data_IF_637201392434
#
_entry.id   IF_637201392434
#
_cell.length_a   1.000
_cell.length_b   1.000
_cell.length_c   1.000
_cell.angle_alpha   90.00
_cell.angle_beta   90.00
_cell.angle_gamma   90.00
#
_symmetry.space_group_name_H-M   'P 1'
#
loop_
_entity.id
_entity.type
_entity.pdbx_description
1 polymer ?
#
# COMPACT_ATOMS: atom_id res chain seq x y z
N UNK A 1 1.00 15.39 15.41
CA UNK A 1 2.19 15.58 13.80
C UNK A 1 1.31 15.77 12.66
N UNK A 2 0.72 14.71 11.90
CA UNK A 2 0.48 14.90 10.83
C UNK A 2 -0.63 15.92 10.48
N UNK A 3 -1.50 16.00 11.26
CA UNK A 3 -2.06 17.37 11.13
C UNK A 3 -2.15 18.61 11.32
N UNK A 4 -0.87 18.85 11.83
CA UNK A 4 -0.26 19.67 11.85
C UNK A 4 1.11 20.34 11.02
N UNK A 5 1.32 19.03 10.29
CA UNK A 5 1.79 19.16 8.88
C UNK A 5 1.04 19.89 7.98
N UNK A 6 0.19 18.89 7.69
CA UNK A 6 -1.10 19.68 6.95
C UNK A 6 -1.21 21.17 6.94
N UNK A 7 -1.51 21.46 7.91
CA UNK A 7 -1.99 22.67 8.44
C UNK A 7 -0.64 23.82 8.04
N UNK A 8 0.40 23.36 8.36
CA UNK A 8 2.01 24.22 7.38
C UNK A 8 1.69 24.40 6.29
N UNK A 9 1.29 22.81 5.86
CA UNK A 9 1.66 23.24 4.19
C UNK A 9 -0.06 23.77 3.35
N UNK A 10 -0.86 24.01 4.16
CA UNK A 10 -1.84 24.51 3.89
C UNK A 10 -3.44 23.50 3.11
N UNK A 11 -3.30 22.55 3.53
CA UNK A 11 -4.17 21.28 3.07
C UNK A 11 -4.97 20.65 4.05
N UNK A 12 -5.21 21.21 5.39
CA UNK A 12 -5.52 20.71 6.60
C UNK A 12 -7.05 20.28 6.09
N UNK A 13 -7.41 21.36 5.36
CA UNK A 13 -9.36 21.29 4.88
C UNK A 13 -9.67 19.89 3.77
N UNK A 14 -8.47 19.89 3.47
CA UNK A 14 -8.34 18.61 1.91
C UNK A 14 -8.22 17.07 2.85
N UNK A 15 -8.09 17.21 4.02
CA UNK A 15 -7.87 15.55 5.23
C UNK A 15 -8.85 15.72 6.26
N UNK A 16 -9.45 14.21 6.11
CA UNK A 16 -9.93 13.66 7.73
C UNK A 16 -9.01 12.83 8.14
N UNK A 17 -8.90 13.31 9.09
CA UNK A 17 -7.36 12.32 10.18
C UNK A 17 -8.30 11.36 10.66
N UNK A 18 -8.00 10.13 10.65
CA UNK A 18 -8.71 8.67 11.58
C UNK A 18 -7.68 8.16 11.98
N UNK A 19 -7.47 8.36 13.66
CA UNK A 19 -6.74 7.30 14.43
C UNK A 19 -7.12 6.09 14.56
N UNK A 20 -6.23 5.24 14.20
CA UNK A 20 -6.95 4.02 14.35
C UNK A 20 -6.49 2.97 13.88
N UNK A 21 -6.36 1.33 13.47
CA UNK A 21 -6.27 0.47 13.58
C UNK A 21 -6.83 0.34 11.67
N UNK A 22 -5.53 0.24 10.84
CA UNK A 22 -6.20 -0.30 9.54
C UNK A 22 -7.01 -1.60 9.44
N UNK A 23 -6.28 -2.90 9.97
CA UNK A 23 -6.69 -3.73 9.91
C UNK A 23 -8.34 -4.08 10.42
N UNK A 24 -8.84 -2.85 10.86
CA UNK A 24 -10.18 -2.76 11.67
C UNK A 24 -11.33 -2.22 10.58
N UNK A 25 -10.64 -1.81 9.70
CA UNK A 25 -11.21 -0.57 8.63
C UNK A 25 -11.83 -1.21 7.47
N UNK A 26 -12.08 -3.01 7.46
CA UNK A 26 -12.62 -3.20 6.28
C UNK A 26 -14.48 -3.05 6.14
N UNK A 27 -14.36 -2.84 5.11
CA UNK A 27 -15.97 -2.59 4.55
C UNK A 27 -16.63 -0.68 5.69
N UNK A 28 -15.54 -0.27 6.49
CA UNK A 28 -16.03 1.00 7.11
C UNK A 28 -15.98 2.40 6.68
N UNK A 29 -14.90 1.96 5.18
CA UNK A 29 -14.87 3.31 4.45
C UNK A 29 -14.78 3.04 2.85
N UNK A 30 -14.88 4.25 2.42
CA UNK A 30 -14.99 3.75 0.43
C UNK A 30 -13.89 4.87 0.01
N UNK A 31 -13.31 4.58 -0.66
CA UNK A 31 -12.68 4.98 -1.75
C UNK A 31 -12.26 4.62 -3.33
N UNK A 32 -12.01 5.62 -3.99
CA UNK A 32 -10.90 4.55 -5.38
C UNK A 32 -9.76 4.60 -5.12
N UNK A 33 -8.81 4.96 -4.44
CA UNK A 33 -7.33 4.40 -4.37
C UNK A 33 -6.98 4.45 -2.78
N UNK A 34 -6.25 3.68 -2.35
CA UNK A 34 -5.31 3.11 -1.30
C UNK A 34 -3.83 3.11 -1.73
N UNK A 35 -3.70 4.59 -0.85
CA UNK A 35 -1.75 4.51 -0.66
C UNK A 35 -1.38 4.18 0.61
N UNK A 36 -0.69 2.99 0.52
CA UNK A 36 -0.19 2.81 1.73
C UNK A 36 1.30 2.81 1.92
N UNK A 37 1.70 2.70 3.35
CA UNK A 37 3.26 2.60 3.53
C UNK A 37 3.46 1.83 4.46
N UNK A 38 3.33 0.34 4.91
CA UNK A 38 3.38 -0.37 5.85
C UNK A 38 4.36 -0.23 7.14
N UNK A 39 4.78 -0.49 8.06
CA UNK A 39 6.31 -0.19 8.78
C UNK A 39 7.05 -1.34 8.09
N UNK A 40 8.17 -1.41 7.97
CA UNK A 40 9.51 -2.39 7.13
C UNK A 40 10.01 -2.60 8.22
N UNK A 41 10.01 -2.65 9.82
CA UNK A 41 10.74 -2.63 10.89
C UNK A 41 11.86 -1.62 11.06
N UNK A 42 11.69 -0.31 10.46
CA UNK A 42 12.56 1.01 10.81
C UNK A 42 14.17 0.43 9.99
N UNK A 43 15.41 1.71 10.11
CA UNK A 43 16.17 1.24 9.63
C UNK A 43 16.97 0.22 9.11
N UNK A 44 16.91 -0.70 10.47
CA UNK A 44 17.18 -2.33 10.43
C UNK A 44 16.39 -3.30 9.06
N UNK A 45 15.48 -2.59 8.22
CA UNK A 45 15.15 -3.55 7.23
C UNK A 45 16.26 -3.58 6.32
N UNK A 46 17.23 -2.32 5.99
CA UNK A 46 18.21 -2.57 5.63
C UNK A 46 19.25 -3.57 5.61
N UNK A 47 19.40 -4.18 6.67
CA UNK A 47 20.57 -5.30 7.32
C UNK A 47 19.86 -6.55 6.45
N UNK A 48 19.21 -6.50 6.16
CA UNK A 48 18.24 -8.08 5.40
C UNK A 48 18.36 -8.23 3.99
N UNK A 49 18.71 -9.17 4.13
CA UNK A 49 19.23 -9.70 2.59
C UNK A 49 18.17 -9.43 1.64
N UNK A 50 16.88 -10.18 2.20
CA UNK A 50 15.39 -9.99 1.49
C UNK A 50 14.63 -10.13 2.51
N UNK A 51 13.25 -9.52 2.12
CA UNK A 51 12.15 -9.20 2.91
C UNK A 51 10.89 -9.86 2.28
N UNK A 52 10.27 -10.73 2.56
CA UNK A 52 9.39 -11.43 2.52
C UNK A 52 7.91 -10.75 2.01
N UNK A 53 6.84 -10.96 1.75
CA UNK A 53 5.45 -10.63 2.09
C UNK A 53 4.91 -10.16 3.19
N UNK A 54 5.17 -11.48 3.52
CA UNK A 54 4.46 -11.68 5.17
C UNK A 54 5.11 -11.28 6.57
N UNK A 55 6.14 -10.95 6.16
CA UNK A 55 6.81 -9.54 6.83
C UNK A 55 6.66 -8.77 7.21
N UNK A 56 5.41 -8.12 5.95
CA UNK A 56 5.36 -6.61 5.75
C UNK A 56 3.79 -6.48 6.20
N UNK A 57 2.94 -7.75 6.30
CA UNK A 57 1.80 -8.10 6.44
C UNK A 57 0.67 -7.78 5.44
N UNK A 58 1.28 -8.13 4.20
CA UNK A 58 0.95 -7.60 2.82
C UNK A 58 -0.24 -8.71 2.61
N UNK A 59 -0.56 -9.96 3.03
CA UNK A 59 -1.50 -10.30 3.01
C UNK A 59 -2.75 -9.88 3.24
N UNK A 60 -2.87 -9.42 4.82
CA UNK A 60 -3.68 -8.35 5.54
C UNK A 60 -4.60 -7.15 4.88
N UNK A 61 -3.24 -6.48 4.47
CA UNK A 61 -2.70 -5.12 4.15
C UNK A 61 -3.91 -5.09 3.07
N UNK A 62 -3.57 -6.50 2.02
CA UNK A 62 -4.39 -6.88 0.62
C UNK A 62 -5.90 -6.77 1.17
N UNK A 63 -6.00 -8.39 1.31
CA UNK A 63 -7.70 -8.55 2.18
C UNK A 63 -8.42 -7.62 2.67
N UNK A 64 -8.18 -6.39 3.52
CA UNK A 64 -8.74 -5.28 4.34
C UNK A 64 -8.64 -4.23 2.58
N UNK A 65 -7.84 -4.12 2.28
CA UNK A 65 -7.54 -2.91 1.17
C UNK A 65 -8.53 -2.90 -0.08
N UNK A 66 -8.66 -4.29 -0.38
CA UNK A 66 -10.05 -4.45 -1.78
C UNK A 66 -11.20 -4.41 -1.26
N UNK A 67 -11.66 -4.53 0.23
CA UNK A 67 -12.84 -3.79 0.69
C UNK A 67 -12.95 -2.24 0.66
N UNK A 68 -12.12 -1.61 1.04
CA UNK A 68 -11.66 -0.04 0.90
C UNK A 68 -12.05 0.28 -0.57
N UNK A 69 -10.87 -0.28 -1.38
CA UNK A 69 -10.70 0.42 -2.68
C UNK A 69 -10.35 -0.63 -4.00
N UNK A 70 -10.52 -0.22 -5.18
CA UNK A 70 -10.08 -1.30 -6.15
C UNK A 70 -8.51 -0.90 -6.84
N UNK A 71 -7.81 0.19 -6.50
CA UNK A 71 -6.88 0.43 -6.68
C UNK A 71 -5.75 0.59 -5.58
N UNK A 72 -4.79 -0.18 -5.02
CA UNK A 72 -4.20 -0.01 -4.32
C UNK A 72 -2.45 0.12 -4.43
N UNK A 73 -1.85 1.23 -3.96
CA UNK A 73 -0.48 1.32 -4.08
C UNK A 73 -0.03 0.86 -3.00
N UNK A 74 1.15 0.22 -3.08
CA UNK A 74 1.46 -0.52 -1.83
C UNK A 74 3.38 0.31 -1.86
N UNK A 75 3.92 0.81 -1.35
CA UNK A 75 4.95 1.59 -0.62
C UNK A 75 5.87 0.42 -0.11
N UNK A 76 7.04 -0.30 -0.51
CA UNK A 76 7.69 -1.50 0.07
C UNK A 76 9.26 -1.22 0.31
N UNK A 77 9.84 -2.37 0.92
CA UNK A 77 11.46 -1.99 0.88
C UNK A 77 11.92 -2.11 -0.67
N UNK A 78 13.16 -2.00 -0.79
CA UNK A 78 14.10 -2.10 -1.74
C UNK A 78 14.80 -3.28 -1.98
N UNK A 79 14.45 -4.66 -0.85
CA UNK A 79 14.98 -5.86 -0.71
C UNK A 79 14.07 -6.34 -0.54
N UNK A 80 13.11 -6.76 -1.54
CA UNK A 80 12.14 -7.53 -1.18
C UNK A 80 11.82 -8.48 -2.22
N UNK A 81 11.44 -9.93 -2.10
CA UNK A 81 11.21 -10.73 -2.98
C UNK A 81 10.22 -10.70 -3.94
N UNK A 82 10.46 -9.68 -4.69
CA UNK A 82 9.14 -9.59 -6.01
C UNK A 82 8.51 -10.49 -6.56
N UNK A 83 8.78 -11.75 -6.62
CA UNK A 83 8.42 -13.29 -6.65
C UNK A 83 7.50 -13.82 -5.77
N UNK A 84 7.62 -13.74 -4.48
CA UNK A 84 6.43 -14.17 -3.45
C UNK A 84 5.60 -13.00 -3.36
N UNK A 85 5.81 -11.96 -3.68
CA UNK A 85 4.98 -10.77 -3.79
C UNK A 85 3.56 -10.86 -4.67
N UNK A 86 4.28 -11.05 -5.69
CA UNK A 86 3.48 -11.17 -6.84
C UNK A 86 2.46 -12.55 -6.84
N UNK A 87 3.06 -13.70 -5.95
CA UNK A 87 2.57 -14.97 -5.94
C UNK A 87 1.14 -14.48 -4.59
N UNK A 88 1.58 -13.84 -4.07
CA UNK A 88 0.55 -13.25 -2.81
C UNK A 88 -0.79 -12.52 -3.19
N UNK A 89 -0.40 -11.36 -4.10
CA UNK A 89 -1.21 -10.23 -4.71
C UNK A 89 -2.20 -11.86 -5.39
N UNK A 90 -2.11 -12.56 -6.14
CA UNK A 90 -2.69 -13.52 -7.07
C UNK A 90 -2.99 -14.41 -5.93
N UNK A 91 -2.98 -14.81 -4.94
CA UNK A 91 -3.34 -15.56 -4.02
C UNK A 91 -4.68 -15.22 -2.89
N UNK A 92 -4.35 -13.51 -3.11
CA UNK A 92 -5.66 -12.73 -2.24
C UNK A 92 -6.57 -12.37 -3.43
N UNK A 93 -6.51 -12.59 -4.36
CA UNK A 93 -7.23 -12.42 -5.65
C UNK A 93 -7.25 -10.98 -6.06
N UNK A 94 -5.92 -10.42 -5.88
CA UNK A 94 -5.18 -9.09 -6.32
C UNK A 94 -4.86 -9.53 -7.60
N UNK A 95 -4.36 -8.31 -8.73
CA UNK A 95 -3.57 -8.35 -9.77
C UNK A 95 -2.76 -7.57 -9.57
N UNK A 96 -1.48 -7.69 -9.46
CA UNK A 96 -0.45 -6.68 -9.61
C UNK A 96 -0.02 -6.15 -11.25
N UNK A 97 -0.10 -4.74 -11.10
CA UNK A 97 -0.54 -4.49 -12.55
C UNK A 97 0.67 -3.99 -13.32
N UNK A 98 1.88 -3.06 -11.87
CA UNK A 98 2.83 -2.30 -12.53
C UNK A 98 4.08 -2.08 -11.12
N UNK A 99 5.25 -2.69 -11.17
CA UNK A 99 6.02 -2.23 -10.17
C UNK A 99 7.27 -1.08 -10.80
N UNK A 100 7.30 -0.16 -9.65
CA UNK A 100 8.47 0.67 -9.88
C UNK A 100 9.33 1.36 -8.93
N UNK A 101 10.47 1.42 -9.50
CA UNK A 101 11.80 1.53 -8.64
C UNK A 101 11.73 2.93 -8.56
N UNK A 102 11.91 3.40 -6.63
CA UNK A 102 11.96 4.58 -6.38
C UNK A 102 13.76 4.83 -6.06
N UNK A 103 14.09 5.94 -6.82
CA UNK A 103 15.42 6.24 -6.98
C UNK A 103 15.35 7.05 -6.22
N UNK A 104 16.61 7.86 -4.95
CA UNK A 104 17.11 9.36 -4.71
C UNK A 104 18.13 9.21 -4.39
N UNK A 105 18.72 10.15 -5.24
CA UNK A 105 20.54 10.21 -5.62
C UNK A 105 21.25 9.43 -6.10
N UNK A 106 20.48 8.33 -7.44
CA UNK A 106 20.87 7.74 -7.88
C UNK A 106 20.53 6.18 -7.07
N UNK A 107 20.28 6.12 -5.80
CA UNK A 107 20.40 5.17 -5.15
C UNK A 107 18.81 4.37 -5.03
N UNK A 108 18.68 2.79 -5.22
CA UNK A 108 17.16 2.77 -5.15
C UNK A 108 17.11 2.60 -3.78
N UNK A 109 15.80 3.44 -3.23
CA UNK A 109 15.57 3.70 -2.11
C UNK A 109 14.53 2.88 -1.74
N UNK A 110 13.55 2.37 -2.60
CA UNK A 110 12.12 1.77 -2.23
C UNK A 110 11.60 1.39 -3.54
N UNK A 111 10.32 0.13 -3.29
CA UNK A 111 9.34 -0.01 -4.72
C UNK A 111 7.94 0.26 -4.37
N UNK A 112 7.47 0.54 -5.01
CA UNK A 112 5.84 0.77 -5.33
C UNK A 112 5.74 -0.09 -6.07
N UNK A 113 4.08 -0.64 -5.49
CA UNK A 113 3.30 -2.01 -6.73
C UNK A 113 2.04 -1.16 -6.93
N UNK A 114 1.93 -1.32 -7.78
CA UNK A 114 0.68 -0.62 -8.33
C UNK A 114 -0.37 -2.08 -8.60
N UNK A 115 -1.43 -2.47 -7.61
CA UNK A 115 -1.87 -3.59 -7.15
C UNK A 115 -3.69 -3.09 -7.69
N UNK A 116 -4.31 -4.14 -8.55
CA UNK A 116 -5.55 -4.02 -8.51
C UNK A 116 -6.52 -4.97 -8.12
N UNK A 117 -7.82 -4.76 -7.49
CA UNK A 117 -8.38 -5.61 -6.69
C UNK A 117 -9.34 -6.26 -7.62
N UNK A 118 -10.01 -7.84 -8.02
CA UNK A 118 -10.58 -8.87 -9.17
C UNK A 118 -12.08 -8.20 -8.57
N UNK A 119 -12.16 -7.88 -7.21
CA UNK A 119 -13.73 -8.00 -7.00
C UNK A 119 -14.37 -7.05 -8.13
N UNK A 120 -15.48 -7.75 -8.51
CA UNK A 120 -16.37 -7.42 -9.43
C UNK A 120 -17.42 -6.22 -9.39
N UNK A 121 -17.31 -6.28 -8.13
CA UNK A 121 -18.72 -5.36 -7.52
C UNK A 121 -17.91 -3.52 -8.06
N UNK A 122 -16.93 -3.15 -8.27
CA UNK A 122 -16.85 -2.28 -8.77
C UNK A 122 -16.81 -2.20 -10.65
N UNK A 123 -18.39 -2.24 -10.81
CA UNK A 123 -19.02 -2.07 -12.11
C UNK A 123 -18.34 -0.27 -12.70
N UNK A 124 -17.86 -0.45 -13.10
CA UNK A 124 -16.99 0.40 -14.52
C UNK A 124 -18.28 1.38 -14.67
N UNK A 125 -18.29 2.06 -13.99
CA UNK A 125 -19.08 3.56 -14.89
C UNK A 125 -17.88 3.91 -15.58
N UNK A 126 -17.73 3.49 -16.79
CA UNK A 126 -17.36 4.41 -18.03
C UNK A 126 -18.05 5.65 -17.97
N UNK A 127 -17.78 6.78 -17.99
CA UNK A 127 -18.23 8.20 -18.47
C UNK A 127 -17.39 8.07 -19.66
#
# INVERSE_FOLDING_TARGET
MAKQNAAIYGVVDKIEFIVGDYFKLENQIKGDVIVTSPPWGGPEYSKMDVIGPLDLYMDKILEVGKTIAPKILLHLPKNLNKNECWKMCNGVGASLRKIENVFMNKYLNSTLFYVRSNNVSYKSLCI
#
